data_IF_657814517108
#
_entry.id   IF_657814517108
#
_cell.length_a   1.000
_cell.length_b   1.000
_cell.length_c   1.000
_cell.angle_alpha   90.00
_cell.angle_beta   90.00
_cell.angle_gamma   90.00
#
_symmetry.space_group_name_H-M   'P 1'
#
loop_
_entity.id
_entity.type
_entity.pdbx_description
1 polymer ?
#
# COMPACT_ATOMS: atom_id res chain seq x y z
N UNK A 1 15.82 -16.94 4.05
CA UNK A 1 15.09 -15.74 3.57
C UNK A 1 15.38 -14.48 4.09
N UNK A 2 15.80 -13.38 2.92
CA UNK A 2 16.15 -12.55 3.13
C UNK A 2 14.92 -10.74 3.56
N UNK A 3 14.04 -11.27 2.50
CA UNK A 3 12.92 -10.61 2.48
C UNK A 3 11.70 -11.19 3.01
N UNK A 4 10.83 -10.37 4.07
CA UNK A 4 9.62 -11.18 4.39
C UNK A 4 8.34 -10.59 2.96
N UNK A 5 8.12 -9.36 2.47
CA UNK A 5 7.39 -9.04 1.16
C UNK A 5 8.33 -8.61 0.01
N UNK A 6 8.14 -9.09 -1.09
CA UNK A 6 8.21 -8.87 -2.43
C UNK A 6 7.58 -7.80 -3.00
N UNK A 7 7.64 -6.28 -3.55
CA UNK A 7 6.76 -5.58 -3.67
C UNK A 7 6.85 -5.36 -4.77
N UNK A 8 5.73 -5.95 -5.53
CA UNK A 8 5.48 -5.69 -7.11
C UNK A 8 4.43 -4.76 -7.80
N UNK A 9 5.14 -3.48 -8.07
CA UNK A 9 4.48 -2.30 -8.99
C UNK A 9 4.79 -1.64 -10.18
N UNK A 10 3.84 -0.91 -10.44
CA UNK A 10 4.35 0.13 -11.79
C UNK A 10 5.55 1.29 -11.05
N UNK A 11 6.29 1.81 -11.64
CA UNK A 11 6.75 3.05 -11.76
C UNK A 11 6.35 3.98 -11.50
N UNK A 12 5.28 4.16 -11.90
CA UNK A 12 4.56 5.02 -11.92
C UNK A 12 3.40 5.41 -10.37
N UNK A 13 3.87 4.08 -9.37
CA UNK A 13 3.09 4.10 -8.23
C UNK A 13 4.42 3.97 -7.24
N UNK A 14 5.24 4.82 -7.46
CA UNK A 14 6.21 4.57 -6.39
C UNK A 14 6.11 5.08 -5.24
N UNK A 15 5.59 6.26 -5.51
CA UNK A 15 5.06 7.63 -4.32
C UNK A 15 4.32 6.45 -3.23
N UNK A 16 3.48 5.75 -3.30
CA UNK A 16 2.68 5.00 -2.25
C UNK A 16 3.13 4.03 -1.94
N UNK A 17 4.16 3.57 -2.88
CA UNK A 17 4.84 2.08 -2.51
C UNK A 17 6.11 2.01 -1.47
N UNK A 18 6.60 3.71 -1.91
CA UNK A 18 7.50 4.09 -0.60
C UNK A 18 7.27 4.61 0.93
N UNK A 19 5.47 4.91 1.04
CA UNK A 19 4.93 5.29 2.01
C UNK A 19 4.50 3.76 2.67
N UNK A 20 3.97 2.59 1.71
CA UNK A 20 3.47 1.17 2.14
C UNK A 20 5.36 0.25 2.94
N UNK A 21 5.69 0.70 2.13
CA UNK A 21 7.12 0.41 2.65
C UNK A 21 7.75 0.16 3.52
N UNK A 22 7.41 2.30 4.14
CA UNK A 22 8.19 2.88 5.39
C UNK A 22 7.26 2.29 6.30
N UNK A 23 5.92 2.12 6.01
CA UNK A 23 5.05 1.56 7.20
C UNK A 23 5.34 0.26 7.56
N UNK A 24 5.48 -0.75 6.40
CA UNK A 24 5.96 -2.02 6.73
C UNK A 24 7.28 -2.48 7.53
N UNK A 25 8.00 -1.61 7.24
CA UNK A 25 9.20 -1.91 7.87
C UNK A 25 9.52 -1.43 9.29
N UNK A 26 8.42 -0.50 9.77
CA UNK A 26 8.40 -0.14 11.18
C UNK A 26 7.87 -0.65 12.09
N UNK A 27 6.73 -1.84 11.10
CA UNK A 27 6.15 -2.82 12.11
C UNK A 27 7.41 -4.73 11.71
N UNK A 28 8.80 -4.12 11.50
CA UNK A 28 9.55 -5.03 11.13
C UNK A 28 9.09 -5.92 10.42
N UNK A 29 8.46 -5.83 9.54
CA UNK A 29 8.34 -6.72 7.92
C UNK A 29 9.46 -5.80 7.07
N UNK A 30 10.21 -7.11 6.08
CA UNK A 30 11.04 -6.57 5.73
C UNK A 30 10.71 -6.59 3.79
N UNK A 31 11.25 -5.40 3.46
CA UNK A 31 10.41 -5.24 2.25
C UNK A 31 11.66 -5.23 1.14
N UNK A 32 11.57 -6.09 -0.04
CA UNK A 32 12.27 -6.03 -1.07
C UNK A 32 11.35 -4.75 -2.01
N UNK A 33 12.32 -3.54 -2.66
CA UNK A 33 11.44 -2.46 -3.76
C UNK A 33 12.31 -2.70 -4.78
N UNK A 34 12.80 -3.03 -6.04
CA UNK A 34 13.43 -3.07 -6.90
C UNK A 34 14.37 -1.36 -7.03
N UNK A 35 13.37 -0.38 -7.15
CA UNK A 35 14.09 0.87 -7.40
C UNK A 35 14.70 1.25 -6.14
N UNK A 36 14.66 1.04 -5.07
CA UNK A 36 15.83 0.49 -3.78
C UNK A 36 17.02 -0.07 -3.54
N UNK A 37 16.75 -1.04 -3.70
CA UNK A 37 17.44 -2.63 -3.47
C UNK A 37 18.12 -3.24 -4.52
N UNK A 38 18.14 -2.78 -5.79
CA UNK A 38 18.96 -3.49 -6.86
C UNK A 38 19.86 -2.14 -7.28
N UNK A 39 20.72 -2.65 -6.96
CA UNK A 39 22.25 -1.68 -7.27
C UNK A 39 22.43 -0.95 -8.88
N UNK A 40 22.85 -0.34 -9.05
CA UNK A 40 23.35 0.19 -10.59
C UNK A 40 24.17 -0.68 -11.00
N UNK A 41 24.28 -1.13 -12.42
CA UNK A 41 25.43 -1.74 -13.07
C UNK A 41 25.19 -3.46 -12.60
N UNK A 42 24.03 -3.99 -12.04
CA UNK A 42 23.37 -5.38 -12.02
C UNK A 42 22.13 -5.64 -13.20
N UNK A 43 22.06 -6.69 -14.07
CA UNK A 43 21.40 -7.43 -14.58
C UNK A 43 20.28 -7.71 -13.90
N UNK A 44 19.10 -6.11 -14.27
CA UNK A 44 17.95 -6.03 -13.54
C UNK A 44 17.03 -7.77 -13.71
N UNK A 45 17.01 -8.52 -14.50
CA UNK A 45 15.77 -9.27 -14.26
C UNK A 45 16.11 -10.46 -13.53
N UNK A 46 17.90 -10.64 -13.59
CA UNK A 46 18.30 -11.92 -12.19
C UNK A 46 17.88 -11.26 -11.25
N UNK A 47 18.25 -9.94 -10.49
CA UNK A 47 18.25 -9.10 -9.67
C UNK A 47 16.98 -9.39 -8.58
N UNK A 48 15.61 -9.28 -9.83
CA UNK A 48 14.03 -9.69 -9.70
C UNK A 48 13.67 -11.13 -8.96
N UNK A 49 14.43 -11.79 -9.95
CA UNK A 49 14.44 -13.79 -9.66
C UNK A 49 15.44 -13.84 -8.17
N UNK A 50 16.07 -13.43 -7.76
CA UNK A 50 16.80 -13.71 -6.86
C UNK A 50 16.29 -12.87 -5.81
N UNK A 51 15.48 -11.78 -5.92
CA UNK A 51 14.76 -11.13 -4.56
C UNK A 51 13.33 -11.84 -4.08
N UNK A 52 12.51 -12.54 -5.52
CA UNK A 52 11.47 -13.15 -4.67
C UNK A 52 11.90 -14.30 -4.26
N UNK A 53 13.17 -15.03 -4.74
CA UNK A 53 13.15 -16.43 -4.71
C UNK A 53 13.52 -16.03 -3.25
N UNK A 54 13.97 -14.79 -2.61
CA UNK A 54 14.26 -14.86 -1.34
C UNK A 54 13.15 -14.42 -0.25
N UNK A 55 12.28 -14.33 -0.95
CA UNK A 55 11.21 -13.53 -0.16
C UNK A 55 9.99 -14.52 0.11
N UNK A 56 9.88 -13.78 1.66
CA UNK A 56 8.74 -15.29 1.54
C UNK A 56 7.47 -15.10 1.20
N UNK A 57 6.51 -13.93 0.51
CA UNK A 57 4.96 -13.70 -0.23
C UNK A 57 5.63 -12.36 -0.62
N UNK A 58 4.57 -12.45 -1.66
CA UNK A 58 4.67 -11.12 -2.92
C UNK A 58 3.35 -10.28 -2.85
N UNK A 59 3.45 -8.85 -2.20
CA UNK A 59 2.56 -7.39 -1.75
C UNK A 59 2.21 -6.94 -4.10
N UNK A 60 0.96 -7.25 -4.16
CA UNK A 60 1.09 -5.85 -5.64
C UNK A 60 0.14 -4.88 -5.18
N UNK A 61 0.58 -4.24 -5.61
CA UNK A 61 0.17 -2.75 -5.51
C UNK A 61 -0.32 -2.35 -7.00
N UNK A 62 -1.92 -2.59 -7.24
CA UNK A 62 -2.40 -2.61 -8.13
C UNK A 62 -3.32 -1.24 -8.40
N UNK A 63 -2.99 -0.97 -10.18
CA UNK A 63 -3.26 0.12 -10.63
C UNK A 63 -3.45 0.20 -11.97
N UNK A 64 -3.77 1.24 -12.51
CA UNK A 64 -4.60 0.63 -14.16
C UNK A 64 -2.79 0.56 -14.60
N UNK A 65 -1.65 1.94 -13.92
CA UNK A 65 -0.38 1.45 -14.96
C UNK A 65 0.11 -0.18 -14.89
N UNK A 66 -0.23 -0.47 -13.61
CA UNK A 66 -0.04 -1.79 -13.62
C UNK A 66 -0.44 -2.97 -14.21
N UNK A 67 -1.54 -2.62 -15.24
CA UNK A 67 -2.19 -3.58 -15.87
C UNK A 67 -1.11 -3.48 -17.03
N UNK A 68 -0.65 -2.56 -17.25
CA UNK A 68 -0.05 -2.10 -18.84
C UNK A 68 1.49 -2.30 -18.56
N UNK A 69 1.86 -3.49 -17.18
CA UNK A 69 3.22 -3.38 -17.39
C UNK A 69 4.07 -4.81 -17.48
N UNK A 70 4.36 -5.63 -18.51
CA UNK A 70 4.91 -6.69 -18.96
C UNK A 70 5.80 -7.34 -17.83
N UNK A 71 6.43 -6.49 -17.05
CA UNK A 71 7.77 -6.75 -16.47
C UNK A 71 7.08 -7.40 -15.18
N UNK A 72 5.68 -6.66 -14.75
CA UNK A 72 5.02 -7.41 -13.54
C UNK A 72 4.33 -8.69 -14.10
N UNK A 73 3.92 -9.13 -15.42
CA UNK A 73 3.04 -9.94 -16.06
C UNK A 73 4.53 -11.30 -15.43
N UNK A 74 5.98 -11.40 -15.30
CA UNK A 74 6.91 -11.96 -15.59
C UNK A 74 7.09 -12.17 -13.68
N UNK A 75 7.19 -11.27 -12.77
CA UNK A 75 6.59 -11.19 -11.27
C UNK A 75 5.86 -12.27 -10.79
N UNK A 76 4.53 -11.88 -11.07
CA UNK A 76 3.23 -13.05 -10.64
C UNK A 76 3.35 -14.43 -11.21
N UNK A 77 4.10 -14.08 -12.85
CA UNK A 77 3.56 -16.11 -12.84
C UNK A 77 5.15 -16.23 -11.90
N UNK A 78 5.70 -16.27 -12.09
CA UNK A 78 7.50 -16.49 -10.80
C UNK A 78 6.73 -16.96 -9.42
N UNK A 79 6.06 -15.84 -8.78
CA UNK A 79 5.32 -15.69 -7.76
C UNK A 79 4.57 -16.90 -7.75
N UNK A 80 3.35 -17.20 -8.69
CA UNK A 80 3.01 -18.20 -9.00
C UNK A 80 3.23 -19.86 -8.92
N UNK A 81 4.15 -19.85 -9.74
CA UNK A 81 4.68 -20.99 -9.83
C UNK A 81 5.76 -21.68 -8.54
N UNK A 82 6.07 -20.79 -7.90
CA UNK A 82 6.33 -21.00 -6.46
C UNK A 82 5.91 -21.58 -5.18
N UNK A 83 4.46 -21.32 -5.90
CA UNK A 83 3.07 -21.13 -4.85
C UNK A 83 3.48 -20.34 -3.58
N UNK A 84 3.98 -19.16 -4.32
CA UNK A 84 4.39 -17.90 -2.51
C UNK A 84 2.54 -17.16 -2.73
N UNK A 85 2.32 -17.09 -1.15
CA UNK A 85 1.63 -16.34 -0.90
C UNK A 85 1.25 -14.91 -1.54
N UNK A 86 0.18 -14.16 -2.66
CA UNK A 86 -0.10 -13.46 -2.76
C UNK A 86 -0.93 -12.41 -2.04
N UNK A 87 -0.44 -11.18 -1.96
CA UNK A 87 -1.62 -9.89 -1.61
C UNK A 87 -1.92 -8.96 -2.67
N UNK A 88 -2.98 -8.62 -2.75
CA UNK A 88 -3.27 -7.67 -3.95
C UNK A 88 -3.66 -6.17 -3.27
N UNK A 89 -3.19 -4.90 -3.46
CA UNK A 89 -3.54 -3.78 -2.65
C UNK A 89 -3.54 -3.16 -4.16
N UNK A 90 -5.06 -2.87 -3.83
CA UNK A 90 -5.68 -1.64 -5.00
C UNK A 90 -6.05 -0.36 -4.68
N UNK A 91 -4.95 0.21 -5.34
CA UNK A 91 -4.81 1.64 -4.78
C UNK A 91 -5.79 2.52 -6.29
N UNK A 92 -6.57 2.12 -7.48
CA UNK A 92 -7.62 2.72 -8.13
C UNK A 92 -8.26 1.33 -8.56
N UNK A 93 -9.69 2.00 -8.90
CA UNK A 93 -10.98 1.15 -9.22
C UNK A 93 -11.02 0.90 -10.53
N UNK A 94 -9.65 0.07 -11.34
CA UNK A 94 -9.59 -0.60 -12.47
C UNK A 94 -9.87 -2.06 -12.06
N UNK A 95 -10.19 -2.99 -13.33
CA UNK A 95 -10.20 -4.21 -13.69
C UNK A 95 -8.97 -4.71 -14.00
N UNK A 96 -8.78 -5.94 -13.55
CA UNK A 96 -7.56 -7.04 -13.54
C UNK A 96 -8.01 -7.07 -15.24
N UNK A 97 -6.35 -6.89 -16.02
CA UNK A 97 -6.50 -7.04 -17.58
C UNK A 97 -5.56 -8.51 -17.95
N UNK A 98 -5.53 -8.60 -18.93
CA UNK A 98 -4.20 -10.18 -19.63
C UNK A 98 -4.29 -11.13 -18.27
N UNK A 99 -2.93 -11.25 -18.21
CA UNK A 99 -2.67 -12.29 -17.28
C UNK A 99 -2.86 -12.06 -16.19
N UNK A 100 -2.82 -10.71 -15.76
CA UNK A 100 -2.97 -10.78 -14.05
C UNK A 100 -4.39 -10.71 -13.58
N UNK A 101 -5.84 -10.83 -14.68
CA UNK A 101 -7.21 -11.32 -14.46
C UNK A 101 -7.32 -12.85 -13.86
N UNK A 102 -6.31 -13.55 -14.57
CA UNK A 102 -5.61 -14.94 -14.57
C UNK A 102 -5.74 -15.13 -13.69
N UNK A 103 -4.18 -14.90 -12.60
CA UNK A 103 -3.86 -14.92 -11.28
C UNK A 103 -4.05 -14.31 -10.24
N UNK A 104 -4.90 -13.12 -10.24
CA UNK A 104 -5.12 -12.13 -9.16
C UNK A 104 -6.58 -11.95 -9.26
N UNK A 105 -7.49 -12.94 -10.14
CA UNK A 105 -9.00 -12.51 -10.06
C UNK A 105 -9.30 -13.50 -8.24
N UNK A 106 -9.01 -14.23 -7.92
CA UNK A 106 -9.34 -15.67 -7.34
C UNK A 106 -8.47 -15.29 -5.54
N UNK A 107 -7.73 -14.21 -6.04
CA UNK A 107 -7.07 -13.96 -4.59
C UNK A 107 -7.62 -12.91 -3.96
N UNK A 108 -7.60 -13.04 -2.66
CA UNK A 108 -8.70 -11.43 -2.01
C UNK A 108 -7.68 -10.26 -1.82
N UNK A 109 -8.07 -8.91 -2.30
CA UNK A 109 -7.37 -7.94 -2.01
C UNK A 109 -7.58 -7.42 -1.05
N UNK A 110 -7.28 -6.15 -1.02
CA UNK A 110 -7.86 -4.76 -0.34
C UNK A 110 -8.18 -3.88 -1.11
N UNK A 111 -9.06 -3.06 -1.09
CA UNK A 111 -9.95 -1.59 -1.78
C UNK A 111 -9.13 -0.56 -1.53
N UNK A 112 -8.02 0.22 -1.57
CA UNK A 112 -7.23 1.09 -1.23
C UNK A 112 -7.81 2.54 -1.55
N UNK A 113 -8.55 2.69 -2.31
CA UNK A 113 -9.04 4.38 -3.12
C UNK A 113 -10.21 4.38 -2.57
N UNK A 114 -10.47 5.89 -2.12
CA UNK A 114 -9.43 6.88 -2.90
C UNK A 114 -8.12 7.27 -2.06
N UNK A 115 -8.19 6.63 -1.04
CA UNK A 115 -6.57 7.07 -0.09
C UNK A 115 -6.22 5.76 0.67
N UNK A 116 -5.07 5.53 -0.33
CA UNK A 116 -4.10 4.10 0.02
C UNK A 116 -3.47 4.21 1.53
N UNK A 117 -3.25 5.50 1.60
CA UNK A 117 -1.93 5.55 2.97
C UNK A 117 -3.14 5.17 4.24
N UNK A 118 -4.25 4.95 4.02
CA UNK A 118 -5.14 4.83 5.29
C UNK A 118 -5.40 3.36 5.62
N UNK A 119 -4.71 2.57 4.87
CA UNK A 119 -4.79 1.08 5.20
C UNK A 119 -4.05 0.12 4.97
N UNK A 120 -2.54 0.97 4.99
CA UNK A 120 -1.30 0.41 5.18
C UNK A 120 -1.37 -0.16 6.39
N UNK A 121 -2.19 -0.24 7.43
CA UNK A 121 -2.37 -0.81 8.27
C UNK A 121 -2.83 -2.68 8.40
N UNK A 122 -4.19 -2.32 6.92
CA UNK A 122 -4.69 -3.59 6.70
C UNK A 122 -3.27 -4.48 5.88
N UNK A 123 -2.85 -4.21 5.05
CA UNK A 123 -1.47 -4.64 4.29
C UNK A 123 -0.65 -5.56 5.54
N UNK A 124 0.13 -4.88 6.37
CA UNK A 124 0.54 -5.22 7.62
C UNK A 124 -0.22 -5.95 8.30
N UNK A 125 -1.38 -6.40 8.87
CA UNK A 125 -1.71 -7.33 9.33
C UNK A 125 -2.24 -8.57 8.45
N UNK A 126 -2.70 -7.95 7.08
CA UNK A 126 -2.50 -9.51 6.48
C UNK A 126 -1.49 -10.11 6.18
N UNK A 127 -0.28 -9.51 5.84
CA UNK A 127 0.98 -10.14 5.69
C UNK A 127 1.48 -10.86 7.05
N UNK A 128 1.31 -10.03 8.13
CA UNK A 128 1.40 -10.89 9.48
C UNK A 128 0.80 -11.98 9.57
N UNK A 129 -0.28 -12.22 8.89
CA UNK A 129 -1.57 -13.82 9.02
C UNK A 129 -0.76 -14.65 7.88
N UNK A 130 -0.15 -14.20 6.62
CA UNK A 130 0.04 -14.75 5.72
C UNK A 130 1.21 -14.96 5.89
N UNK A 131 2.20 -14.43 7.14
CA UNK A 131 3.68 -15.43 7.21
C UNK A 131 3.62 -15.97 8.62
N UNK A 132 2.59 -15.86 9.30
CA UNK A 132 2.63 -16.71 10.56
C UNK A 132 3.75 -15.53 11.57
N UNK A 133 3.37 -14.59 11.61
CA UNK A 133 4.59 -13.44 12.12
C UNK A 133 3.76 -12.67 13.27
N UNK A 134 3.90 -12.17 14.56
CA UNK A 134 3.45 -11.31 15.67
C UNK A 134 4.15 -10.05 15.05
N UNK A 135 3.34 -9.10 14.61
CA UNK A 135 3.49 -7.86 14.48
C UNK A 135 4.15 -7.37 15.90
N UNK A 136 5.38 -6.65 15.94
CA UNK A 136 5.59 -5.86 16.72
C UNK A 136 4.98 -5.00 16.73
N UNK A 137 3.84 -4.62 17.77
CA UNK A 137 2.97 -3.42 18.15
C UNK A 137 3.74 -2.69 18.57
N UNK A 138 4.42 -1.71 17.56
CA UNK A 138 5.01 -0.54 18.53
C UNK A 138 3.39 0.22 18.34
N UNK A 139 3.33 0.36 19.93
CA UNK A 139 2.11 1.36 20.32
C UNK A 139 2.50 2.42 20.62
N UNK A 140 2.57 2.99 19.30
CA UNK A 140 2.65 4.31 18.43
C UNK A 140 1.17 4.08 17.80
N UNK A 141 -0.08 3.82 18.84
CA UNK A 141 -0.94 4.37 18.71
C UNK A 141 -0.75 5.72 17.82
N UNK A 142 -1.22 5.81 16.54
CA UNK A 142 -1.00 6.70 15.81
C UNK A 142 -2.11 7.95 16.63
N UNK A 143 -1.97 8.62 17.45
CA UNK A 143 -3.15 9.61 18.41
C UNK A 143 -3.59 10.21 16.75
N UNK A 144 -5.14 9.71 16.63
CA UNK A 144 -5.79 10.26 15.69
C UNK A 144 -5.43 11.69 15.72
N UNK A 145 -4.92 11.82 14.46
CA UNK A 145 -4.65 13.70 14.25
C UNK A 145 -5.57 14.49 15.08
N UNK A 146 -5.19 15.51 15.78
CA UNK A 146 -6.08 15.68 16.83
C UNK A 146 -7.36 16.26 15.95
N UNK A 147 -8.49 15.65 15.89
CA UNK A 147 -9.94 16.18 15.42
C UNK A 147 -9.70 17.59 16.08
N UNK A 148 -9.59 18.60 14.75
CA UNK A 148 -9.80 19.99 15.37
C UNK A 148 -11.58 20.12 14.78
N UNK A 149 -11.81 20.27 16.51
CA UNK A 149 -13.67 20.81 16.94
C UNK A 149 -12.89 22.13 16.13
N UNK A 150 -13.71 22.81 15.50
CA UNK A 150 -14.47 24.59 15.44
C UNK A 150 -15.70 24.79 16.18
N UNK A 151 -15.23 25.91 16.47
CA UNK A 151 -16.12 26.69 17.13
C UNK A 151 -16.80 27.89 16.15
N UNK A 152 -18.23 28.31 16.33
CA UNK A 152 -18.97 29.40 16.03
C UNK A 152 -17.60 30.47 15.88
N UNK A 153 -17.29 31.24 14.75
CA UNK A 153 -16.32 32.25 14.84
C UNK A 153 -14.78 31.60 14.29
N UNK A 154 -14.67 30.80 14.34
CA UNK A 154 -13.16 30.26 13.70
C UNK A 154 -12.80 30.36 12.60
N UNK A 155 -11.78 30.58 12.18
CA UNK A 155 -11.74 30.49 10.37
C UNK A 155 -11.19 28.99 10.37
N UNK A 156 -12.03 28.33 9.01
CA UNK A 156 -12.28 27.30 8.94
C UNK A 156 -11.04 27.26 7.02
N UNK A 157 -10.34 26.58 6.74
CA UNK A 157 -9.23 26.24 5.68
C UNK A 157 -8.87 25.22 5.39
N UNK A 158 -9.68 24.22 5.50
CA UNK A 158 -9.23 22.76 4.91
C UNK A 158 -9.47 21.84 4.15
N UNK A 159 -9.48 21.39 2.54
CA UNK A 159 -10.52 20.30 1.51
C UNK A 159 -10.05 21.73 0.54
N UNK A 160 -9.80 22.68 0.03
CA UNK A 160 -9.63 23.47 -0.33
C UNK A 160 -11.24 24.45 -0.41
N UNK A 161 -11.83 24.44 0.87
CA UNK A 161 -12.79 25.03 1.14
C UNK A 161 -12.45 26.33 2.30
N UNK A 162 -12.29 27.38 2.21
CA UNK A 162 -12.05 28.50 3.62
C UNK A 162 -13.56 29.58 3.91
N UNK A 163 -13.35 30.01 4.92
CA UNK A 163 -14.62 30.74 5.06
C UNK A 163 -14.33 30.87 7.48
N UNK A 164 -15.96 31.56 7.51
CA UNK A 164 -16.33 31.62 9.21
C UNK A 164 -16.72 30.26 9.46
N UNK A 165 -16.58 29.67 10.05
CA UNK A 165 -17.66 28.75 10.94
C UNK A 165 -19.10 29.22 11.29
N UNK A 166 -20.20 29.59 10.81
CA UNK A 166 -21.21 29.58 11.45
C UNK A 166 -22.40 29.01 12.21
N UNK A 167 -22.00 27.72 12.02
CA UNK A 167 -22.69 26.69 12.85
C UNK A 167 -21.86 25.52 13.25
N UNK A 168 -22.00 24.75 14.52
CA UNK A 168 -21.19 23.53 14.50
C UNK A 168 -22.04 22.65 15.22
N UNK A 169 -21.77 21.27 15.15
CA UNK A 169 -22.63 20.18 15.60
C UNK A 169 -21.94 20.39 17.21
N UNK A 170 -22.68 19.73 18.10
CA UNK A 170 -22.62 19.41 19.55
C UNK A 170 -21.02 18.62 19.51
N UNK A 171 -20.86 18.14 18.87
CA UNK A 171 -19.32 17.43 19.37
C UNK A 171 -18.11 18.60 18.63
N UNK A 172 -18.46 19.35 17.34
CA UNK A 172 -17.70 20.26 17.07
C UNK A 172 -16.74 20.18 15.62
N UNK A 173 -17.62 18.80 15.09
CA UNK A 173 -16.82 18.13 14.05
C UNK A 173 -17.47 18.10 12.84
N UNK A 174 -18.53 18.56 12.65
CA UNK A 174 -19.75 18.98 11.45
C UNK A 174 -19.56 20.52 11.64
N UNK A 175 -20.03 21.37 10.51
CA UNK A 175 -20.28 22.78 10.65
C UNK A 175 -20.59 22.93 9.14
N UNK A 176 -21.48 24.68 9.33
CA UNK A 176 -20.88 25.15 7.99
C UNK A 176 -20.12 26.23 7.86
N UNK A 177 -19.49 26.93 6.79
CA UNK A 177 -18.85 27.73 6.84
C UNK A 177 -19.67 29.34 5.51
N UNK A 178 -18.97 30.20 5.42
CA UNK A 178 -19.35 31.22 4.89
C UNK A 178 -18.36 31.58 4.09
#
# INVERSE_FOLDING_TARGET
MKYDVFISYSSHDQKVVEGLCAYLEQHKIRCFVAYRDIPRGVVWARAIVEALDESRMMVVVFSDHFNNSDQVDREIELASEDSKPILTFRITDDAFKGAKKYYLKNINWIDAFPNPAELFGSVADNVAKLLDMELSVSTAKAAPAPIKSYKVGDYYNEGGKEGIVFEVSADGRHGKIV
#
